data_IF_702932755759
#
_entry.id   IF_702932755759
#
_cell.length_a   1.000
_cell.length_b   1.000
_cell.length_c   1.000
_cell.angle_alpha   90.00
_cell.angle_beta   90.00
_cell.angle_gamma   90.00
#
_symmetry.space_group_name_H-M   'P 1'
#
loop_
_entity.id
_entity.type
_entity.pdbx_description
1 polymer ?
#
# COMPACT_ATOMS: atom_id res chain seq x y z
N UNK A 1 -3.36 -15.36 29.41
CA UNK A 1 -5.13 -15.07 28.62
C UNK A 1 -5.22 -13.56 28.53
N UNK A 2 -4.98 -12.77 29.81
CA UNK A 2 -5.35 -10.98 29.74
C UNK A 2 -4.84 -10.61 28.72
N UNK A 3 -3.32 -11.19 28.85
CA UNK A 3 -2.69 -10.41 27.56
C UNK A 3 -3.21 -10.54 25.55
N UNK A 4 -4.22 -11.39 25.61
CA UNK A 4 -4.45 -11.44 24.05
C UNK A 4 -5.11 -10.32 24.29
N UNK A 5 -6.26 -9.99 24.81
CA UNK A 5 -7.80 -9.02 24.78
C UNK A 5 -6.75 -8.01 24.45
N UNK A 6 -6.15 -7.49 25.32
CA UNK A 6 -5.70 -5.86 25.00
C UNK A 6 -5.08 -5.75 23.71
N UNK A 7 -4.30 -6.94 23.22
CA UNK A 7 -3.49 -6.93 21.86
C UNK A 7 -4.38 -6.52 20.78
N UNK A 8 -5.55 -7.92 20.74
CA UNK A 8 -6.12 -7.88 19.80
C UNK A 8 -7.58 -6.50 19.62
N UNK A 9 -8.00 -5.56 20.93
CA UNK A 9 -8.08 -4.69 20.81
C UNK A 9 -7.64 -3.49 20.38
N UNK A 10 -6.42 -3.66 20.40
CA UNK A 10 -4.87 -2.49 20.07
C UNK A 10 -4.67 -2.36 18.72
N UNK A 11 -5.35 -3.93 18.18
CA UNK A 11 -4.50 -3.78 16.42
C UNK A 11 -6.10 -3.60 15.69
N UNK A 12 -7.19 -3.83 16.34
CA UNK A 12 -8.33 -3.56 15.79
C UNK A 12 -8.33 -2.32 16.11
N UNK A 13 -8.41 -1.08 16.96
CA UNK A 13 -8.61 0.15 17.12
C UNK A 13 -7.82 0.78 16.26
N UNK A 14 -6.47 0.11 15.75
CA UNK A 14 -5.53 0.66 14.71
C UNK A 14 -5.85 0.58 13.41
N UNK A 15 -6.80 -0.31 12.84
CA UNK A 15 -7.45 -0.67 11.41
C UNK A 15 -8.98 -0.44 12.11
N UNK A 16 -9.66 0.19 12.64
CA UNK A 16 -10.53 1.01 12.63
C UNK A 16 -10.46 2.12 12.57
N UNK A 17 -9.17 2.92 13.59
CA UNK A 17 -9.10 4.22 13.10
C UNK A 17 -8.44 5.25 12.15
N UNK A 18 -7.54 4.06 11.62
CA UNK A 18 -6.70 4.40 10.42
C UNK A 18 -7.31 3.91 9.11
N UNK A 19 -7.88 2.68 8.74
CA UNK A 19 -7.89 2.06 7.85
C UNK A 19 -9.62 2.27 7.60
N UNK A 20 -10.56 1.69 8.78
CA UNK A 20 -11.68 1.70 8.56
C UNK A 20 -12.58 3.25 7.73
N UNK A 21 -12.22 4.17 9.03
CA UNK A 21 -12.39 5.77 8.65
C UNK A 21 -11.76 6.54 6.90
N UNK A 22 -10.79 6.43 7.24
CA UNK A 22 -9.35 7.24 5.95
C UNK A 22 -9.82 6.19 4.28
N UNK A 23 -10.15 4.54 4.50
CA UNK A 23 -10.45 4.25 3.55
C UNK A 23 -11.50 4.59 3.12
N UNK A 24 -12.68 3.99 3.48
CA UNK A 24 -13.81 4.19 2.99
C UNK A 24 -14.38 6.10 2.53
N UNK A 25 -13.87 6.95 3.66
CA UNK A 25 -13.83 8.36 2.64
C UNK A 25 -13.01 8.38 1.37
N UNK A 26 -12.00 7.18 1.00
CA UNK A 26 -10.70 7.45 0.03
C UNK A 26 -11.94 7.20 -0.95
N UNK A 27 -12.42 6.08 -0.80
CA UNK A 27 -13.45 5.07 -2.03
C UNK A 27 -14.56 6.28 -2.21
N UNK A 28 -14.89 7.03 -1.81
CA UNK A 28 -15.73 7.95 -1.83
C UNK A 28 -14.93 8.90 -3.11
N UNK A 29 -13.74 8.95 -3.21
CA UNK A 29 -13.30 10.06 -3.98
C UNK A 29 -13.68 10.02 -5.53
N UNK A 30 -13.77 10.64 -6.22
CA UNK A 30 -14.36 10.20 -7.76
C UNK A 30 -13.32 9.81 -8.55
N UNK A 31 -11.97 9.95 -8.28
CA UNK A 31 -11.16 9.51 -8.86
C UNK A 31 -10.64 7.96 -8.29
N UNK A 32 -11.43 6.75 -7.08
CA UNK A 32 -11.09 5.69 -6.95
C UNK A 32 -11.60 4.88 -7.64
N UNK A 33 -13.30 4.88 -7.85
CA UNK A 33 -13.38 3.95 -8.89
C UNK A 33 -12.72 3.78 -9.98
N UNK A 34 -12.21 4.85 -10.79
CA UNK A 34 -11.40 4.70 -11.80
C UNK A 34 -9.88 3.93 -11.52
N UNK A 35 -9.59 4.27 -10.17
CA UNK A 35 -8.31 3.65 -9.75
C UNK A 35 -8.38 1.93 -9.91
N UNK A 36 -9.64 1.72 -9.53
CA UNK A 36 -9.83 -0.14 -9.77
C UNK A 36 -10.18 -0.57 -11.04
N UNK A 37 -10.79 0.32 -11.56
CA UNK A 37 -10.93 -0.03 -13.43
C UNK A 37 -9.61 0.04 -14.02
N UNK A 38 -8.52 0.77 -13.89
CA UNK A 38 -7.46 1.43 -14.64
C UNK A 38 -6.67 0.17 -14.41
N UNK A 39 -6.71 -0.17 -12.90
CA UNK A 39 -5.62 -1.21 -12.51
C UNK A 39 -6.18 -2.45 -12.81
N UNK A 40 -7.32 -2.65 -13.00
CA UNK A 40 -8.02 -3.94 -13.57
C UNK A 40 -7.61 -3.90 -14.89
N UNK A 41 -8.14 -2.85 -15.73
CA UNK A 41 -7.71 -2.80 -16.74
C UNK A 41 -6.37 -3.09 -17.14
N UNK A 42 -5.14 -2.65 -16.32
CA UNK A 42 -3.73 -2.95 -16.80
C UNK A 42 -3.85 -4.46 -16.49
N UNK A 43 -3.99 -5.31 -16.20
CA UNK A 43 -4.15 -6.70 -15.30
C UNK A 43 -5.23 -7.87 -16.66
N UNK A 44 -6.47 -7.68 -17.06
CA UNK A 44 -7.14 -7.88 -18.02
C UNK A 44 -6.48 -7.79 -18.98
N UNK A 45 -6.29 -6.77 -19.20
CA UNK A 45 -5.63 -6.00 -20.62
C UNK A 45 -3.94 -6.96 -20.46
N UNK A 46 -3.66 -7.78 -20.87
CA UNK A 46 -2.71 -8.14 -21.46
C UNK A 46 -1.93 -7.66 -22.57
N UNK A 47 -2.21 -5.95 -22.14
CA UNK A 47 -1.90 -5.38 -23.82
C UNK A 47 -0.18 -5.23 -23.42
N UNK A 48 0.76 -5.90 -24.15
CA UNK A 48 1.93 -6.20 -24.40
C UNK A 48 3.10 -5.02 -24.10
N UNK A 49 2.20 -3.65 -24.45
CA UNK A 49 2.93 -2.35 -23.84
C UNK A 49 2.82 -1.91 -22.41
N UNK A 50 1.55 -2.61 -21.52
CA UNK A 50 2.09 -2.58 -19.93
C UNK A 50 2.93 -3.48 -19.43
N UNK A 51 3.12 -4.67 -19.98
CA UNK A 51 3.95 -5.76 -19.06
C UNK A 51 5.24 -5.07 -19.78
N UNK A 52 5.43 -4.68 -20.64
CA UNK A 52 6.91 -3.69 -20.82
C UNK A 52 6.97 -2.52 -20.31
N UNK A 53 6.41 -2.34 -19.60
CA UNK A 53 6.86 -1.09 -18.87
C UNK A 53 7.55 -1.24 -17.29
N UNK A 54 8.86 -1.07 -17.17
CA UNK A 54 9.37 -0.82 -15.77
C UNK A 54 8.66 -1.07 -14.81
N UNK A 55 7.30 -0.14 -14.24
CA UNK A 55 6.93 -0.03 -13.52
C UNK A 55 5.59 -1.17 -13.35
N UNK A 56 5.80 -1.37 -14.37
CA UNK A 56 4.55 -2.92 -14.10
C UNK A 56 4.83 -3.91 -12.69
N UNK A 57 5.88 -4.57 -13.04
CA UNK A 57 5.66 -5.60 -11.19
C UNK A 57 5.09 -4.68 -10.16
N UNK A 58 5.98 -3.37 -9.96
CA UNK A 58 5.45 -3.02 -8.45
C UNK A 58 3.28 -2.50 -8.73
N UNK A 59 2.62 -1.92 -10.05
CA UNK A 59 1.69 -1.71 -10.36
C UNK A 59 0.69 -2.80 -9.92
N UNK A 60 1.37 -4.09 -10.33
CA UNK A 60 0.46 -5.40 -10.34
C UNK A 60 0.76 -5.75 -9.15
N UNK A 61 1.53 -5.75 -8.10
CA UNK A 61 1.53 -5.79 -6.36
C UNK A 61 0.95 -5.12 -5.62
N UNK A 62 0.80 -3.61 -5.91
CA UNK A 62 -0.03 -2.92 -5.46
C UNK A 62 -2.00 -3.08 -5.61
N UNK A 63 -2.08 -3.75 -7.20
CA UNK A 63 -3.38 -3.68 -7.18
C UNK A 63 -3.66 -4.96 -6.70
N UNK A 64 -2.99 -5.84 -6.46
CA UNK A 64 -3.19 -7.37 -5.99
C UNK A 64 -2.49 -7.47 -4.32
N UNK A 65 -2.64 -6.25 -3.75
CA UNK A 65 -2.47 -6.24 -1.98
C UNK A 65 -1.16 -7.29 -1.63
N UNK A 66 -0.02 -7.36 -2.55
CA UNK A 66 0.89 -7.72 -1.96
C UNK A 66 2.10 -7.20 -1.70
N UNK A 67 2.66 -7.92 -0.70
CA UNK A 67 3.76 -7.12 0.46
C UNK A 67 5.00 -6.55 -1.26
N UNK A 68 5.18 -5.47 -1.25
CA UNK A 68 6.42 -4.67 -1.71
C UNK A 68 7.46 -4.54 -0.76
N UNK A 69 9.03 -5.32 -1.55
CA UNK A 69 9.86 -5.02 -0.91
C UNK A 69 10.92 -4.06 -1.30
N UNK A 70 11.48 -3.36 -0.04
CA UNK A 70 12.26 -2.23 -0.49
C UNK A 70 12.74 -1.88 -1.76
N UNK A 71 13.92 -2.78 -2.63
CA UNK A 71 14.37 -3.22 -3.67
C UNK A 71 13.56 -2.92 -4.69
N UNK A 72 12.10 -2.79 -4.57
CA UNK A 72 10.95 -3.05 -5.96
C UNK A 72 10.65 -1.51 -5.46
N UNK A 73 10.51 -1.26 -3.96
CA UNK A 73 9.88 0.50 -4.02
C UNK A 73 11.12 1.35 -4.41
N UNK A 74 12.51 0.94 -4.15
CA UNK A 74 14.15 2.13 -4.72
C UNK A 74 13.85 2.24 -5.96
N UNK A 75 13.87 0.74 -6.39
CA UNK A 75 13.33 0.83 -8.17
C UNK A 75 12.58 1.86 -8.82
N UNK A 76 11.70 1.49 -8.06
CA UNK A 76 9.97 2.78 -8.72
C UNK A 76 10.68 3.66 -8.38
N UNK A 77 11.11 4.24 -7.09
CA UNK A 77 11.35 5.39 -7.01
C UNK A 77 12.13 6.45 -7.86
N UNK A 78 13.09 5.29 -8.43
CA UNK A 78 13.96 5.87 -9.40
C UNK A 78 13.19 6.47 -10.64
N UNK A 79 12.19 5.86 -11.06
CA UNK A 79 11.43 6.39 -12.51
C UNK A 79 10.65 7.38 -12.30
N UNK A 80 9.99 7.68 -10.88
CA UNK A 80 9.38 9.04 -10.36
C UNK A 80 10.33 10.49 -10.51
N UNK A 81 9.64 11.07 -11.17
CA UNK A 81 10.23 12.57 -11.32
C UNK A 81 10.43 13.46 -10.04
N UNK A 82 11.32 14.60 -10.13
CA UNK A 82 11.82 15.53 -8.49
C UNK A 82 10.42 15.39 -8.34
N UNK A 83 9.96 16.23 -8.86
CA UNK A 83 8.43 17.07 -8.34
C UNK A 83 7.38 15.78 -7.64
N UNK A 84 7.69 14.65 -7.89
CA UNK A 84 6.57 13.47 -7.20
C UNK A 84 6.93 12.84 -6.29
N UNK A 85 8.60 13.20 -5.79
CA UNK A 85 9.38 13.43 -4.69
C UNK A 85 9.15 13.99 -4.05
N UNK A 86 8.14 14.39 -3.40
CA UNK A 86 7.79 15.16 -2.01
C UNK A 86 8.05 14.60 -0.81
N UNK A 87 9.04 15.82 -0.39
CA UNK A 87 9.01 15.43 1.49
C UNK A 87 8.10 15.89 2.32
N UNK A 88 7.94 15.17 2.95
CA UNK A 88 7.27 15.25 4.20
C UNK A 88 7.84 15.94 5.86
N UNK A 89 7.28 16.48 6.85
CA UNK A 89 7.99 17.07 8.01
C UNK A 89 9.08 15.79 8.54
N UNK A 90 8.42 14.55 8.30
CA UNK A 90 9.08 13.72 8.93
C UNK A 90 10.65 13.05 8.28
N UNK A 91 11.15 13.60 7.07
CA UNK A 91 11.77 13.21 6.55
C UNK A 91 11.69 12.13 5.34
N UNK A 92 10.61 11.72 5.17
CA UNK A 92 9.60 10.13 4.41
C UNK A 92 9.47 11.05 3.16
N UNK A 93 9.22 10.46 2.01
CA UNK A 93 8.43 10.82 1.19
C UNK A 93 7.33 10.39 0.97
N UNK A 94 6.29 10.52 0.23
CA UNK A 94 4.46 10.45 -0.08
C UNK A 94 4.80 9.23 -0.13
N UNK A 95 5.42 8.74 -1.02
CA UNK A 95 6.13 7.07 -1.44
C UNK A 95 6.16 6.24 -0.56
N UNK A 96 7.36 6.83 0.48
CA UNK A 96 7.80 5.75 1.33
C UNK A 96 6.09 5.35 2.38
N UNK A 97 5.37 6.42 3.25
CA UNK A 97 4.29 6.67 3.66
C UNK A 97 3.63 5.58 3.10
N UNK A 98 2.63 6.01 2.08
CA UNK A 98 2.12 5.12 1.01
C UNK A 98 2.81 3.54 0.74
N UNK A 99 3.72 3.30 0.54
CA UNK A 99 3.95 1.89 0.65
C UNK A 99 4.20 1.10 1.93
N UNK A 100 4.58 1.77 2.93
CA UNK A 100 4.42 1.31 4.42
C UNK A 100 2.69 1.05 5.00
N UNK A 101 1.88 2.13 4.56
CA UNK A 101 0.60 1.59 4.90
C UNK A 101 0.17 0.49 4.24
N UNK A 102 0.80 0.64 2.44
CA UNK A 102 0.09 -0.85 1.77
C UNK A 102 0.23 -1.84 2.31
N UNK A 103 1.73 -1.97 2.73
CA UNK A 103 2.68 -3.45 3.22
C UNK A 103 1.99 -4.05 4.40
N UNK A 104 1.48 -3.31 5.46
CA UNK A 104 0.86 -2.78 6.91
C UNK A 104 -0.68 -3.82 6.33
N UNK A 105 -1.17 -2.99 5.88
CA UNK A 105 -3.06 -3.39 4.89
C UNK A 105 -2.32 -4.76 4.64
N UNK A 106 -1.60 -5.00 3.27
CA UNK A 106 -1.27 -6.36 3.10
C UNK A 106 -1.03 -7.47 4.25
N UNK A 107 -0.10 -6.87 4.82
CA UNK A 107 0.59 -7.92 6.03
C UNK A 107 -0.81 -8.23 6.34
N UNK A 108 -1.66 -6.92 7.05
CA UNK A 108 -2.57 -7.45 8.06
C UNK A 108 -3.95 -8.57 7.28
N UNK A 109 -4.11 -8.29 6.04
CA UNK A 109 -4.84 -9.89 5.53
C UNK A 109 -4.28 -11.23 5.16
N UNK A 110 -2.30 -11.31 5.57
CA UNK A 110 -1.78 -12.23 5.56
C UNK A 110 -1.62 -13.16 6.52
N UNK A 111 -1.59 -11.76 7.78
CA UNK A 111 -1.15 -12.81 9.02
C UNK A 111 -2.30 -12.58 10.07
N UNK A 112 -2.50 -13.51 10.95
CA UNK A 112 -3.32 -13.14 12.18
C UNK A 112 -2.68 -12.57 13.39
N UNK A 113 -1.17 -13.01 13.36
CA UNK A 113 -0.37 -12.28 14.21
C UNK A 113 1.23 -11.82 13.38
N UNK A 114 1.30 -10.79 13.78
CA UNK A 114 2.27 -9.74 13.41
C UNK A 114 3.40 -9.24 14.72
N UNK A 115 4.61 -9.69 14.56
CA UNK A 115 5.49 -8.99 15.59
C UNK A 115 6.60 -7.76 15.43
N UNK A 116 5.65 -7.03 16.11
CA UNK A 116 6.79 -5.84 15.58
C UNK A 116 8.33 -5.98 16.20
N UNK A 117 9.09 -5.98 15.91
CA UNK A 117 10.79 -5.99 16.75
C UNK A 117 11.24 -4.91 16.42
N UNK A 118 10.68 -3.76 17.72
CA UNK A 118 12.23 -2.96 17.64
C UNK A 118 13.48 -2.89 17.79
N UNK A 119 14.20 -2.79 17.14
CA UNK A 119 15.72 -2.79 17.45
C UNK A 119 16.01 -1.58 17.72
#
# INVERSE_FOLDING_TARGET
YLSKYVFEDGVEFIKESVMDGEMDDRKTLPVYPYREQLLEAINNHQDERCSKLKIYPILQKVYLERILRKPEINAFSVELKAHQKALLPDNFTVLDRAMIEHNLLSASKLYTNTRIRIQ
#
